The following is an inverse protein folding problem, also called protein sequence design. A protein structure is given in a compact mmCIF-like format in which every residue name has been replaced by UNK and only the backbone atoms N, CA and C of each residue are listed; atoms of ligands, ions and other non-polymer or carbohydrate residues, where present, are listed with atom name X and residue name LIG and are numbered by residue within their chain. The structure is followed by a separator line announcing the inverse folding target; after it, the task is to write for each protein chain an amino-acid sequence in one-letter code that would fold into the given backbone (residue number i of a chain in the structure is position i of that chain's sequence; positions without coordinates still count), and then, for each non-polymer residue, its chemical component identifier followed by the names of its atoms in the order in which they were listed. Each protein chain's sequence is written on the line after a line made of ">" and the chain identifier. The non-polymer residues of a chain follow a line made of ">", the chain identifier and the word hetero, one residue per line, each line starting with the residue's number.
data_IF_127288607866
#
_entry.id   IF_127288607866
#
_cell.length_a   1.000
_cell.length_b   1.000
_cell.length_c   1.000
_cell.angle_alpha   90.00
_cell.angle_beta   90.00
_cell.angle_gamma   90.00
#
_symmetry.space_group_name_H-M   'P 1'
#
loop_
_entity.id
_entity.type
_entity.pdbx_description
1 polymer ?
#
# COMPACT_ATOMS: atom_id res chain seq x y z
N UNK A 1 1.83 -15.58 9.40
CA UNK A 1 2.43 -14.26 8.77
C UNK A 1 2.07 -13.59 9.44
N UNK A 2 0.53 -13.02 9.79
CA UNK A 2 0.21 -12.38 10.65
C UNK A 2 0.68 -12.14 12.04
N UNK A 3 0.45 -13.39 12.51
CA UNK A 3 0.99 -13.58 14.45
C UNK A 3 2.09 -13.05 14.74
N UNK A 4 3.01 -13.50 13.44
CA UNK A 4 4.39 -13.08 13.14
C UNK A 4 4.50 -11.32 13.56
N UNK A 5 4.13 -10.75 12.59
CA UNK A 5 3.86 -8.88 12.92
C UNK A 5 2.89 -8.70 13.53
N UNK A 6 2.05 -9.61 14.45
CA UNK A 6 1.61 -9.02 15.86
C UNK A 6 2.86 -9.02 17.12
N UNK A 7 3.16 -10.49 17.10
CA UNK A 7 4.53 -10.26 17.95
C UNK A 7 5.58 -9.42 18.05
N UNK A 8 5.74 -8.70 16.72
CA UNK A 8 6.67 -8.09 16.15
C UNK A 8 6.09 -6.53 16.65
N UNK A 9 5.21 -6.11 16.63
CA UNK A 9 4.48 -4.68 17.19
C UNK A 9 4.30 -4.85 18.74
N UNK A 10 4.37 -6.22 19.49
CA UNK A 10 4.51 -5.84 20.56
C UNK A 10 5.70 -5.92 21.55
N UNK A 11 6.79 -6.03 20.59
CA UNK A 11 8.48 -6.27 20.84
C UNK A 11 9.56 -5.12 20.59
N UNK A 12 8.42 -4.16 19.76
CA UNK A 12 8.69 -3.08 19.43
C UNK A 12 7.84 -2.03 19.59
N UNK A 13 7.95 -0.44 19.95
CA UNK A 13 7.49 0.98 20.78
C UNK A 13 7.96 1.72 18.97
N UNK A 14 8.69 1.56 18.41
CA UNK A 14 9.21 1.86 17.55
C UNK A 14 7.69 2.04 15.92
N UNK A 15 7.70 2.95 15.41
CA UNK A 15 6.51 3.26 14.43
C UNK A 15 7.28 2.89 13.07
N UNK A 16 6.46 2.75 11.97
CA UNK A 16 6.83 2.33 10.82
C UNK A 16 8.01 1.29 10.47
N UNK A 17 8.61 0.25 11.30
CA UNK A 17 9.94 -0.58 11.18
C UNK A 17 9.50 -1.83 10.70
N UNK A 18 7.72 -2.08 10.11
CA UNK A 18 7.24 -3.20 10.01
C UNK A 18 6.49 -3.44 8.24
N UNK A 19 7.70 -3.28 7.09
CA UNK A 19 7.25 -3.46 5.65
C UNK A 19 6.95 -4.95 5.72
N UNK A 20 5.40 -4.95 5.25
CA UNK A 20 4.73 -5.98 4.82
C UNK A 20 4.40 -6.30 3.54
N UNK A 21 4.83 -7.07 2.47
CA UNK A 21 4.66 -6.98 0.76
C UNK A 21 4.13 -8.40 0.09
N UNK A 22 3.14 -7.92 -0.48
CA UNK A 22 2.23 -9.44 -0.81
C UNK A 22 2.21 -9.14 -2.58
N UNK A 23 2.07 -10.20 -3.13
CA UNK A 23 1.53 -10.62 -4.68
C UNK A 23 0.04 -9.58 -5.18
N UNK A 24 -0.59 -9.84 -3.95
CA UNK A 24 -2.30 -9.71 -4.83
C UNK A 24 -2.44 -8.00 -3.50
N UNK A 25 -3.52 -7.68 -4.38
CA UNK A 25 -4.98 -6.75 -3.54
C UNK A 25 -5.31 -7.60 -2.86
N UNK A 26 -6.46 -9.06 -2.92
CA UNK A 26 -6.67 -9.71 -1.89
C UNK A 26 -5.82 -9.71 -1.20
N UNK A 27 -4.93 -10.41 -1.31
CA UNK A 27 -3.69 -11.09 -0.29
C UNK A 27 -3.54 -10.31 0.91
N UNK A 28 -2.97 -9.05 0.25
CA UNK A 28 -3.13 -7.60 1.26
C UNK A 28 -4.20 -7.08 2.10
N UNK A 29 -5.47 -7.13 1.39
CA UNK A 29 -6.31 -6.71 2.06
C UNK A 29 -6.53 -7.92 3.15
N UNK A 30 -6.58 -9.67 2.90
CA UNK A 30 -7.00 -10.66 3.82
C UNK A 30 -6.03 -10.02 5.13
N UNK A 31 -4.23 -9.96 4.62
CA UNK A 31 -3.50 -10.04 5.88
C UNK A 31 -4.39 -8.75 6.67
N UNK A 32 -4.22 -7.68 5.94
CA UNK A 32 -4.51 -6.35 6.66
C UNK A 32 -5.90 -6.59 7.63
N UNK A 33 -6.60 -7.42 7.18
CA UNK A 33 -8.47 -7.91 8.42
C UNK A 33 -7.88 -8.65 9.17
N UNK A 34 -6.82 -9.67 8.86
CA UNK A 34 -6.57 -10.75 9.85
C UNK A 34 -5.39 -9.43 11.03
N UNK A 35 -4.63 -8.89 10.73
CA UNK A 35 -4.31 -7.89 12.03
C UNK A 35 -5.25 -6.92 12.73
N UNK A 36 -6.10 -6.03 12.12
CA UNK A 36 -6.97 -6.01 12.51
C UNK A 36 -7.69 -6.28 13.41
N UNK A 37 -7.86 -7.12 13.52
CA UNK A 37 -9.40 -8.62 14.32
C UNK A 37 -7.88 -9.16 15.55
N UNK A 38 -7.15 -9.03 15.08
CA UNK A 38 -6.05 -9.53 15.97
C UNK A 38 -5.85 -9.13 16.95
N UNK A 39 -5.90 -7.40 16.47
CA UNK A 39 -5.26 -6.20 17.89
C UNK A 39 -6.59 -5.65 18.52
N UNK A 40 -7.61 -5.37 17.61
CA UNK A 40 -9.09 -5.29 18.47
C UNK A 40 -9.47 -5.96 19.85
N UNK A 41 -9.09 -7.60 19.42
CA UNK A 41 -8.95 -8.16 20.30
C UNK A 41 -8.46 -8.06 21.60
N UNK A 42 -6.98 -7.31 21.73
CA UNK A 42 -6.22 -6.83 23.06
C UNK A 42 -6.93 -6.05 23.38
N UNK A 43 -7.68 -5.05 22.52
CA UNK A 43 -8.24 -3.69 23.18
C UNK A 43 -9.22 -4.00 24.29
N UNK A 44 -10.23 -5.29 23.64
CA UNK A 44 -10.87 -5.48 24.67
C UNK A 44 -10.49 -6.35 25.88
N UNK A 45 -9.55 -6.96 25.81
CA UNK A 45 -9.44 -7.67 27.29
C UNK A 45 -8.26 -6.32 28.32
N UNK A 46 -8.11 -5.15 27.44
CA UNK A 46 -7.55 -4.10 28.51
C UNK A 46 -8.63 -3.22 28.87
N UNK A 47 -9.99 -3.32 28.23
CA UNK A 47 -10.99 -2.43 28.72
C UNK A 47 -12.16 -3.23 29.13
N UNK A 48 -12.09 -3.56 30.89
CA UNK A 48 -12.44 -4.99 31.13
C UNK A 48 -14.24 -4.52 30.72
N UNK A 49 -14.84 -6.30 30.88
CA UNK A 49 -15.82 -6.87 30.46
C UNK A 49 -17.22 -5.48 30.64
N UNK A 50 -17.76 -4.82 29.47
CA UNK A 50 -18.71 -4.12 29.03
C UNK A 50 -19.68 -4.74 28.66
N UNK A 51 -21.28 -4.96 29.46
CA UNK A 51 -22.12 -5.48 28.30
C UNK A 51 -22.36 -5.27 26.99
N UNK A 52 -21.88 -5.46 26.00
CA UNK A 52 -22.15 -5.84 24.17
C UNK A 52 -23.58 -6.10 24.15
N UNK A 53 -24.79 -5.58 23.98
CA UNK A 53 -25.94 -6.51 22.99
C UNK A 53 -25.29 -6.74 21.70
N UNK A 54 -26.00 -7.60 21.60
CA UNK A 54 -26.01 -8.16 20.25
C UNK A 54 -26.78 -7.50 18.87
N UNK A 55 -26.18 -6.63 18.66
CA UNK A 55 -26.21 -5.84 17.00
C UNK A 55 -25.68 -6.01 15.90
N UNK A 56 -26.13 -6.33 15.12
CA UNK A 56 -25.71 -6.84 13.65
C UNK A 56 -25.03 -6.28 12.93
N UNK A 57 -23.68 -6.31 12.53
CA UNK A 57 -22.78 -5.26 12.04
C UNK A 57 -23.14 -4.91 10.81
N UNK A 58 -23.30 -3.81 10.17
CA UNK A 58 -23.75 -3.21 8.60
C UNK A 58 -22.41 -2.64 8.06
N UNK A 59 -22.60 -3.05 6.95
CA UNK A 59 -21.27 -3.05 6.35
C UNK A 59 -20.50 -1.10 6.36
N UNK A 60 -21.74 -0.15 6.62
CA UNK A 60 -21.52 1.01 6.80
C UNK A 60 -20.66 1.85 7.64
N UNK A 61 -20.54 1.12 8.89
CA UNK A 61 -19.61 1.80 10.27
C UNK A 61 -18.03 1.09 10.74
N UNK A 62 -17.83 0.39 9.28
CA UNK A 62 -16.53 0.39 9.09
C UNK A 62 -15.74 1.35 8.96
N UNK A 63 -15.78 2.35 9.36
CA UNK A 63 -14.62 3.62 8.71
C UNK A 63 -14.37 4.10 10.23
N UNK A 64 -14.13 4.14 10.98
CA UNK A 64 -13.64 5.27 12.15
C UNK A 64 -12.70 4.70 13.37
N UNK A 65 -12.69 3.61 13.57
CA UNK A 65 -11.30 3.10 14.41
C UNK A 65 -10.82 2.18 13.72
N UNK A 66 -9.57 2.73 12.89
CA UNK A 66 -8.38 2.10 12.57
C UNK A 66 -7.71 1.54 14.09
N UNK A 67 -7.62 0.52 14.41
CA UNK A 67 -6.20 0.11 15.51
C UNK A 67 -5.22 1.46 15.62
N UNK A 68 -5.03 2.33 16.60
CA UNK A 68 -3.63 3.18 16.59
C UNK A 68 -2.51 1.86 16.00
N UNK A 69 -2.23 1.22 16.60
CA UNK A 69 -1.03 -0.24 16.49
C UNK A 69 -1.32 -0.63 14.74
N UNK A 70 -2.13 -0.24 13.84
CA UNK A 70 -2.26 -0.78 12.75
C UNK A 70 -1.11 -0.02 12.10
N UNK A 71 -1.28 1.45 11.99
CA UNK A 71 -0.60 2.51 11.25
C UNK A 71 0.49 2.27 11.41
N UNK A 72 1.38 1.67 12.65
CA UNK A 72 3.24 0.74 12.53
C UNK A 72 3.38 -0.11 11.45
N UNK A 73 2.28 -0.66 10.64
CA UNK A 73 2.69 -1.11 9.47
C UNK A 73 2.18 -0.95 8.40
N UNK A 74 3.75 -0.71 7.78
CA UNK A 74 2.93 -0.78 6.25
C UNK A 74 2.87 -2.23 5.18
N UNK A 75 1.76 -2.74 5.23
CA UNK A 75 1.31 -3.42 4.12
C UNK A 75 0.98 -3.20 2.76
N UNK A 76 1.06 -4.02 1.92
CA UNK A 76 0.43 -3.66 0.87
C UNK A 76 1.55 -4.18 -0.22
N UNK A 77 0.64 -4.17 -1.67
CA UNK A 77 1.80 -4.82 -2.55
C UNK A 77 2.73 -4.66 -3.28
N UNK A 78 3.35 -4.93 -3.92
CA UNK A 78 4.68 -5.03 -4.13
C UNK A 78 4.64 -3.23 -4.95
N UNK A 79 4.10 -3.78 -6.27
CA UNK A 79 3.62 -2.30 -6.98
C UNK A 79 3.35 -1.39 -6.43
N UNK A 80 2.36 -0.86 -5.68
CA UNK A 80 1.91 0.03 -4.43
C UNK A 80 2.86 0.62 -3.26
N UNK A 81 4.26 -0.47 -3.18
CA UNK A 81 5.43 -0.03 -2.42
C UNK A 81 5.98 0.42 -3.04
N UNK A 82 6.38 0.09 -4.35
CA UNK A 82 7.19 0.54 -5.72
C UNK A 82 6.99 1.97 -5.92
N UNK A 83 5.71 2.07 -6.24
CA UNK A 83 5.02 3.25 -6.56
C UNK A 83 5.05 4.65 -5.52
N UNK A 84 5.02 3.77 -3.74
CA UNK A 84 4.93 5.05 -2.56
C UNK A 84 6.76 5.02 -3.00
N UNK A 85 7.95 4.53 -2.86
CA UNK A 85 9.14 4.90 -3.19
C UNK A 85 9.40 5.82 -4.17
N UNK A 86 8.69 5.68 -5.26
CA UNK A 86 8.94 6.15 -6.55
C UNK A 86 8.41 7.76 -6.21
N UNK A 87 7.50 7.86 -5.38
CA UNK A 87 6.89 9.25 -5.53
C UNK A 87 7.74 9.75 -4.10
N UNK A 88 7.96 9.09 -3.25
CA UNK A 88 8.53 9.84 -2.43
C UNK A 88 10.40 10.45 -2.76
N UNK A 89 10.80 9.71 -3.60
CA UNK A 89 12.23 9.83 -3.81
C UNK A 89 12.27 9.98 -5.20
N UNK A 90 10.73 10.68 -5.70
CA UNK A 90 10.89 11.46 -7.34
C UNK A 90 11.91 12.77 -7.24
N UNK A 91 11.96 13.71 -6.58
CA UNK A 91 12.92 14.84 -6.66
C UNK A 91 14.47 14.46 -6.58
N UNK A 92 14.80 13.26 -6.40
CA UNK A 92 16.16 12.59 -6.42
C UNK A 92 16.22 12.28 -7.57
N UNK A 93 15.41 11.22 -8.13
CA UNK A 93 15.28 10.86 -9.53
C UNK A 93 15.98 11.48 -10.71
N UNK A 94 14.95 12.85 -10.77
CA UNK A 94 15.35 14.03 -11.36
C UNK A 94 16.65 14.32 -11.68
N UNK A 95 17.37 13.75 -10.40
CA UNK A 95 19.22 14.01 -10.31
C UNK A 95 19.84 13.49 -11.30
N UNK A 96 19.62 12.27 -11.13
CA UNK A 96 20.41 11.16 -12.03
C UNK A 96 20.83 11.28 -13.07
N UNK A 97 22.20 11.04 -13.46
CA UNK A 97 22.88 11.24 -14.83
C UNK A 97 21.96 10.73 -16.01
N UNK A 98 21.58 9.47 -15.92
CA UNK A 98 20.65 8.57 -16.69
C UNK A 98 19.29 9.19 -16.88
N UNK A 99 18.84 10.22 -16.11
CA UNK A 99 17.60 10.29 -16.71
C UNK A 99 17.56 12.02 -16.93
N UNK A 100 18.87 13.07 -15.95
CA UNK A 100 18.90 14.49 -16.44
C UNK A 100 19.06 14.67 -17.67
N UNK A 101 19.66 13.81 -18.70
CA UNK A 101 19.76 14.17 -20.03
C UNK A 101 17.99 14.18 -21.25
N UNK A 102 17.42 13.46 -20.59
CA UNK A 102 15.89 12.88 -20.66
C UNK A 102 15.00 14.63 -20.75
N UNK A 103 14.42 14.85 -21.91
CA UNK A 103 13.50 15.84 -21.82
C UNK A 103 12.41 15.68 -20.32
N UNK A 104 12.08 14.33 -19.83
CA UNK A 104 11.32 13.95 -19.01
C UNK A 104 11.80 14.38 -17.72
N UNK A 105 10.80 14.97 -17.39
CA UNK A 105 10.97 15.13 -15.34
C UNK A 105 10.03 13.92 -14.99
N UNK A 106 11.16 13.35 -13.77
CA UNK A 106 10.84 12.17 -13.24
C UNK A 106 10.88 12.96 -11.75
N UNK A 107 9.97 13.36 -11.39
CA UNK A 107 9.64 14.39 -9.86
C UNK A 107 8.75 13.42 -8.70
N UNK A 108 8.12 12.36 -9.44
CA UNK A 108 7.54 11.88 -8.58
C UNK A 108 5.60 11.90 -9.01
N UNK A 109 5.70 13.02 -9.66
CA UNK A 109 4.37 12.83 -10.34
C UNK A 109 4.31 12.18 -11.21
N UNK A 110 3.96 10.93 -11.89
CA UNK A 110 3.71 10.24 -12.84
C UNK A 110 2.52 9.64 -12.46
N UNK A 111 2.31 9.17 -14.19
CA UNK A 111 0.83 8.70 -14.51
C UNK A 111 1.23 7.02 -13.98
N UNK A 112 0.56 5.98 -13.61
CA UNK A 112 1.11 5.18 -14.12
C UNK A 112 -0.33 4.47 -14.87
N UNK A 113 0.15 4.34 -16.20
CA UNK A 113 -0.61 3.97 -17.23
C UNK A 113 -1.39 2.73 -17.45
N UNK A 114 -2.83 2.55 -18.14
CA UNK A 114 -2.97 1.32 -17.77
C UNK A 114 -2.70 0.26 -18.71
N UNK A 115 -2.83 -1.21 -19.87
CA UNK A 115 -2.10 -1.81 -20.48
C UNK A 115 -3.17 -1.04 -21.61
N UNK A 116 -4.24 -0.79 -21.77
CA UNK A 116 -5.02 -0.27 -23.10
C UNK A 116 -4.28 1.12 -23.14
N UNK A 117 -3.66 2.11 -22.55
CA UNK A 117 -3.06 2.59 -22.94
C UNK A 117 -1.63 3.05 -23.20
N UNK A 118 -0.69 2.24 -22.52
CA UNK A 118 0.41 1.78 -23.06
C UNK A 118 0.11 1.25 -24.70
N UNK A 119 -0.72 0.09 -25.02
CA UNK A 119 -0.68 -0.36 -26.21
C UNK A 119 -0.95 0.80 -27.53
N UNK A 120 -1.93 1.86 -26.76
CA UNK A 120 -2.16 2.93 -27.70
C UNK A 120 -0.94 3.67 -28.15
N UNK A 121 -0.23 4.12 -27.12
CA UNK A 121 1.07 4.93 -26.93
C UNK A 121 2.04 4.06 -27.70
N UNK A 122 2.53 2.68 -27.70
CA UNK A 122 3.06 1.75 -28.88
C UNK A 122 2.34 2.05 -30.05
N UNK A 123 1.48 1.87 -30.07
CA UNK A 123 0.88 1.95 -31.65
C UNK A 123 1.10 3.37 -32.23
N UNK A 124 1.25 4.69 -31.64
CA UNK A 124 0.69 5.90 -32.01
C UNK A 124 2.41 6.18 -32.52
N UNK A 125 3.51 5.39 -31.35
CA UNK A 125 4.88 5.95 -31.68
C UNK A 125 4.69 4.70 -33.18
N UNK A 126 4.78 3.54 -33.18
CA UNK A 126 4.59 3.18 -34.32
C UNK A 126 4.80 3.29 -35.76
N UNK A 127 3.53 3.90 -35.68
CA UNK A 127 2.96 5.20 -36.80
C UNK A 127 3.64 5.99 -36.96
N UNK A 128 4.24 7.11 -36.00
CA UNK A 128 5.17 7.86 -35.88
C UNK A 128 6.19 7.53 -36.67
N UNK A 129 6.76 6.28 -36.34
CA UNK A 129 8.10 6.11 -36.93
C UNK A 129 7.73 5.14 -38.50
N UNK A 130 6.64 5.42 -38.51
CA UNK A 130 6.59 4.80 -40.44
C UNK A 130 6.34 3.52 -40.60
N UNK A 131 6.68 2.22 -39.07
CA UNK A 131 6.36 0.89 -39.15
C UNK A 131 5.40 0.71 -38.62
N UNK A 132 4.46 0.21 -40.01
CA UNK A 132 3.02 -0.52 -40.19
C UNK A 132 2.81 -1.66 -39.12
N UNK A 133 1.70 -2.26 -39.05
CA UNK A 133 1.28 -2.93 -37.67
C UNK A 133 0.52 -3.99 -38.38
#
# INVERSE_FOLDING_TARGET
>A
LTSRIQHLLDCTEEEDKILAVTFTKKAAMEMQHRLERSLSLQEEEVLGEGEYEEGEITQEEYGTKKSTSLNRVTLGTFHSICAKILRWHGPHLSTLPSLSSSDTIMDGNFVIMDQSDQLKLIKEILTSLGIDL
#
